data_IF_411885907630
#
_entry.id   IF_411885907630
#
_cell.length_a   1.000
_cell.length_b   1.000
_cell.length_c   1.000
_cell.angle_alpha   90.00
_cell.angle_beta   90.00
_cell.angle_gamma   90.00
#
_symmetry.space_group_name_H-M   'P 1'
#
loop_
_entity.id
_entity.type
_entity.pdbx_description
1 polymer ?
#
# COMPACT_ATOMS: atom_id res chain seq x y z
N UNK A 1 -17.46 -11.97 7.61
CA UNK A 1 -16.98 -12.71 6.52
C UNK A 1 -18.13 -13.43 5.35
N UNK A 2 -18.81 -12.53 4.77
CA UNK A 2 -20.04 -13.39 4.05
C UNK A 2 -20.24 -12.94 3.02
N UNK A 3 -18.88 -12.45 2.36
CA UNK A 3 -19.32 -11.66 1.20
C UNK A 3 -18.77 -11.84 -0.17
N UNK A 4 -17.72 -12.55 0.07
CA UNK A 4 -16.92 -13.08 -1.04
C UNK A 4 -17.40 -13.92 -2.09
N UNK A 5 -18.29 -14.89 -1.33
CA UNK A 5 -18.97 -15.88 -2.53
C UNK A 5 -19.48 -15.52 -4.28
N UNK A 6 -19.82 -13.70 -3.31
CA UNK A 6 -21.05 -13.13 -4.57
C UNK A 6 -20.33 -12.01 -5.40
N UNK A 7 -19.21 -12.17 -4.96
CA UNK A 7 -18.31 -11.05 -6.07
C UNK A 7 -17.01 -11.93 -6.26
N UNK A 8 -16.92 -12.97 -7.00
CA UNK A 8 -15.30 -13.53 -7.57
C UNK A 8 -14.15 -12.81 -7.83
N UNK A 9 -14.75 -11.71 -8.26
CA UNK A 9 -13.16 -10.98 -8.88
C UNK A 9 -13.26 -10.09 -7.65
N UNK A 10 -13.80 -9.44 -6.66
CA UNK A 10 -13.27 -9.26 -5.51
C UNK A 10 -12.24 -10.11 -4.71
N UNK A 11 -12.30 -11.23 -4.77
CA UNK A 11 -11.68 -12.69 -4.08
C UNK A 11 -10.34 -13.00 -4.95
N UNK A 12 -10.67 -12.58 -6.24
CA UNK A 12 -9.25 -12.93 -6.94
C UNK A 12 -8.50 -11.70 -7.21
N UNK A 13 -8.84 -10.32 -7.08
CA UNK A 13 -8.60 -9.40 -6.57
C UNK A 13 -7.55 -9.63 -5.22
N UNK A 14 -8.84 -9.63 -3.80
CA UNK A 14 -7.73 -9.91 -2.55
C UNK A 14 -7.07 -10.52 -2.77
N UNK A 15 -6.51 -12.13 -3.53
CA UNK A 15 -5.60 -13.30 -3.77
C UNK A 15 -4.05 -12.46 -4.38
N UNK A 16 -4.33 -11.51 -5.54
CA UNK A 16 -3.15 -11.04 -6.28
C UNK A 16 -2.89 -9.58 -5.41
N UNK A 17 -3.79 -8.86 -4.97
CA UNK A 17 -3.06 -7.80 -3.96
C UNK A 17 -2.60 -8.56 -2.33
N UNK A 18 -2.83 -9.44 -2.14
CA UNK A 18 -2.17 -10.31 -1.04
C UNK A 18 -0.80 -10.95 -1.12
N UNK A 19 -0.81 -11.75 -2.67
CA UNK A 19 0.41 -12.23 -2.98
C UNK A 19 1.41 -11.07 -3.43
N UNK A 20 1.00 -10.10 -4.03
CA UNK A 20 1.94 -9.17 -4.26
C UNK A 20 2.37 -8.09 -3.31
N UNK A 21 1.51 -8.24 -1.90
CA UNK A 21 1.60 -7.31 -1.05
C UNK A 21 2.81 -8.03 0.22
N UNK A 22 2.83 -9.69 -0.13
CA UNK A 22 3.29 -10.22 0.82
C UNK A 22 4.61 -10.29 -0.28
N UNK A 23 5.12 -10.32 -1.59
CA UNK A 23 6.38 -10.13 -1.94
C UNK A 23 6.68 -9.05 -2.18
N UNK A 24 6.22 -8.26 -1.73
CA UNK A 24 6.48 -6.60 -1.04
C UNK A 24 7.31 -6.92 0.03
N UNK A 25 6.72 -6.71 1.34
CA UNK A 25 6.98 -6.84 2.50
C UNK A 25 8.20 -8.44 2.64
N UNK A 26 8.94 -8.64 1.61
CA UNK A 26 9.83 -9.78 1.45
C UNK A 26 11.02 -9.15 0.77
N UNK A 27 11.00 -7.62 0.08
CA UNK A 27 12.02 -7.43 -0.69
C UNK A 27 13.26 -7.13 0.04
N UNK A 28 14.47 -7.05 -0.53
CA UNK A 28 15.79 -6.85 0.18
C UNK A 28 16.15 -5.65 0.85
N UNK A 29 15.26 -5.05 0.67
CA UNK A 29 15.46 -3.12 0.87
C UNK A 29 14.95 -3.06 2.27
N UNK A 30 13.87 -4.14 2.66
CA UNK A 30 13.42 -4.17 4.06
C UNK A 30 14.09 -4.98 4.94
N UNK A 31 14.63 -5.98 4.67
CA UNK A 31 15.36 -6.70 5.76
C UNK A 31 16.83 -6.26 6.06
N UNK A 32 17.63 -5.51 4.80
CA UNK A 32 18.62 -4.76 4.81
C UNK A 32 18.70 -3.78 5.63
N UNK A 33 17.27 -2.64 5.40
CA UNK A 33 17.41 -2.09 6.50
C UNK A 33 17.40 -2.15 7.92
N UNK A 34 16.66 -3.53 8.20
CA UNK A 34 16.39 -3.78 9.65
C UNK A 34 17.96 -4.28 9.97
N UNK A 35 18.33 -4.89 9.08
CA UNK A 35 19.63 -5.57 9.79
C UNK A 35 20.67 -4.35 10.30
N UNK A 36 20.70 -3.78 9.06
CA UNK A 36 21.19 -2.39 9.26
C UNK A 36 20.84 -1.43 10.66
N UNK A 37 20.12 -1.25 10.93
CA UNK A 37 19.76 -0.99 12.26
C UNK A 37 19.61 -1.57 13.71
N UNK A 38 19.52 -2.78 13.63
CA UNK A 38 19.75 -3.66 14.71
C UNK A 38 21.14 -3.96 14.82
N UNK A 39 22.21 -3.88 13.95
CA UNK A 39 23.83 -4.00 13.85
C UNK A 39 24.20 -2.92 14.32
N UNK A 40 23.67 -1.52 13.97
CA UNK A 40 23.98 -0.15 14.61
C UNK A 40 23.85 -0.18 15.86
N UNK A 41 22.74 -0.87 16.65
CA UNK A 41 22.29 -0.44 17.48
C UNK A 41 23.11 -1.35 18.47
N UNK A 42 23.55 -2.40 18.20
CA UNK A 42 24.35 -3.34 18.95
C UNK A 42 25.56 -2.89 18.80
N UNK A 43 25.69 -1.91 18.07
CA UNK A 43 27.26 -1.80 18.55
C UNK A 43 27.66 -0.87 18.98
N UNK A 44 26.38 0.28 19.24
CA UNK A 44 26.23 1.37 20.34
C UNK A 44 26.15 0.62 21.75
N UNK A 45 25.97 -0.43 21.55
CA UNK A 45 25.33 -1.38 22.98
C UNK A 45 24.27 -0.95 23.34
N UNK A 46 23.42 -0.63 22.73
CA UNK A 46 21.95 -0.25 22.74
C UNK A 46 20.74 -1.01 22.61
N UNK A 47 19.81 -1.36 23.07
CA UNK A 47 18.57 -2.62 23.17
C UNK A 47 18.00 -2.49 21.81
N UNK A 48 18.08 -3.62 20.31
CA UNK A 48 17.52 -3.34 19.23
C UNK A 48 16.23 -3.75 19.11
N UNK A 49 15.42 -4.38 20.69
CA UNK A 49 14.22 -4.74 21.12
C UNK A 49 13.55 -3.84 20.42
N UNK A 50 12.53 -3.69 19.26
CA UNK A 50 11.39 -2.85 18.49
C UNK A 50 11.70 -2.00 17.68
N UNK A 51 12.83 -2.54 16.81
CA UNK A 51 13.48 -1.67 15.58
C UNK A 51 12.15 -2.27 14.63
N UNK A 52 12.00 -3.13 14.61
CA UNK A 52 10.94 -3.60 13.32
C UNK A 52 10.09 -3.23 13.76
N UNK A 53 9.66 -3.62 14.96
CA UNK A 53 8.09 -2.46 15.13
C UNK A 53 8.01 -1.15 14.83
N UNK A 54 8.86 -0.07 15.13
CA UNK A 54 8.89 0.87 14.25
C UNK A 54 9.24 0.92 12.85
N UNK A 55 9.92 0.68 12.12
CA UNK A 55 10.35 -0.06 11.13
C UNK A 55 8.86 -0.01 10.39
N UNK A 56 7.97 -1.38 10.46
CA UNK A 56 7.33 -1.19 9.83
C UNK A 56 5.19 -0.20 10.55
N UNK A 57 5.89 0.18 11.14
CA UNK A 57 4.54 1.46 11.79
C UNK A 57 5.16 2.33 10.92
N UNK A 58 5.88 3.03 10.59
CA UNK A 58 6.93 4.00 9.89
C UNK A 58 6.34 3.78 8.54
N UNK A 59 7.15 3.03 8.00
CA UNK A 59 6.22 2.56 6.47
C UNK A 59 5.05 2.01 6.14
N UNK A 60 4.34 1.86 6.93
CA UNK A 60 2.77 1.24 6.83
C UNK A 60 2.47 2.89 6.86
N UNK A 61 2.26 3.92 7.82
CA UNK A 61 2.46 5.32 7.83
C UNK A 61 2.12 5.89 6.53
N UNK A 62 3.40 5.36 5.83
CA UNK A 62 3.97 6.21 4.64
C UNK A 62 2.90 5.72 3.60
N UNK A 63 2.76 4.78 3.66
CA UNK A 63 1.91 3.80 2.30
C UNK A 63 0.25 4.42 2.47
N UNK A 64 0.08 4.19 3.71
CA UNK A 64 -1.47 4.86 4.28
C UNK A 64 -1.91 6.59 3.60
N UNK A 65 -0.69 7.00 3.91
CA UNK A 65 -0.81 8.54 3.49
C UNK A 65 -0.71 8.68 2.19
N UNK A 66 -0.21 7.97 1.21
CA UNK A 66 0.02 8.18 -0.49
C UNK A 66 -1.41 7.10 -0.88
N UNK A 67 -2.08 6.10 -0.29
CA UNK A 67 -3.46 5.75 -0.66
C UNK A 67 -3.99 6.75 -0.16
N UNK A 68 -4.44 7.57 0.45
CA UNK A 68 -5.08 8.62 0.98
C UNK A 68 -5.30 9.46 0.10
N UNK A 69 -4.06 9.88 -0.13
CA UNK A 69 -3.64 11.06 -0.82
C UNK A 69 -4.00 10.80 -2.72
N UNK A 70 -3.75 9.65 -2.78
CA UNK A 70 -4.60 8.72 -4.16
C UNK A 70 -5.70 9.36 -4.42
N UNK A 71 -6.49 8.55 -3.04
CA UNK A 71 -7.98 8.54 -3.47
C UNK A 71 -8.76 10.45 -3.40
N UNK A 72 -8.07 10.88 -2.63
CA UNK A 72 -8.45 12.35 -2.82
C UNK A 72 -7.96 12.66 -3.78
N UNK A 73 -6.60 12.95 -4.58
CA UNK A 73 -6.54 13.24 -6.14
C UNK A 73 -7.64 12.49 -7.30
N UNK A 74 -7.64 11.38 -6.95
CA UNK A 74 -8.55 11.01 -7.92
C UNK A 74 -10.04 11.54 -7.91
N UNK A 75 -10.51 11.56 -6.97
CA UNK A 75 -11.67 11.73 -6.65
C UNK A 75 -12.03 13.30 -7.28
N UNK A 76 -10.75 14.18 -7.00
CA UNK A 76 -10.51 15.72 -7.45
C UNK A 76 -10.50 15.75 -8.69
N UNK A 77 -9.12 15.12 -9.23
CA UNK A 77 -9.41 14.70 -10.95
C UNK A 77 -10.75 14.27 -11.50
N UNK A 78 -11.31 13.60 -11.17
CA UNK A 78 -12.74 13.08 -11.39
C UNK A 78 -13.99 14.35 -11.70
N UNK A 79 -13.62 15.23 -10.57
CA UNK A 79 -14.96 16.33 -10.94
C UNK A 79 -13.98 17.61 -11.73
N UNK A 80 -12.96 17.40 -11.73
CA UNK A 80 -12.14 17.82 -13.11
C UNK A 80 -12.11 17.71 -14.23
N UNK A 81 -12.65 16.61 -14.51
CA UNK A 81 -13.13 15.63 -16.27
C UNK A 81 -14.54 15.69 -16.48
N UNK A 82 -15.34 16.07 -14.97
CA UNK A 82 -16.52 16.46 -15.26
C UNK A 82 -16.83 17.34 -17.35
N UNK A 83 -15.96 17.69 -17.55
CA UNK A 83 -15.92 18.41 -18.82
C UNK A 83 -15.50 17.57 -20.14
N UNK A 84 -15.15 16.03 -19.65
CA UNK A 84 -14.71 14.88 -20.78
C UNK A 84 -15.93 14.30 -20.43
N UNK A 85 -16.82 14.00 -19.98
CA UNK A 85 -17.46 12.80 -19.39
C UNK A 85 -19.13 12.89 -20.50
N UNK A 86 -18.96 14.11 -21.01
CA UNK A 86 -19.84 14.72 -21.88
C UNK A 86 -19.03 13.47 -23.61
N UNK A 87 -18.48 13.72 -23.55
CA UNK A 87 -17.67 13.24 -24.96
C UNK A 87 -17.81 11.99 -24.97
N UNK A 88 -17.32 11.51 -23.58
CA UNK A 88 -17.28 9.59 -23.58
C UNK A 88 -18.19 9.04 -23.51
N UNK A 89 -19.80 9.72 -23.67
CA UNK A 89 -20.92 9.18 -23.29
C UNK A 89 -21.64 9.35 -24.99
N UNK A 90 -21.33 9.80 -26.08
CA UNK A 90 -21.69 10.07 -26.76
C UNK A 90 -21.82 8.51 -27.78
N UNK A 91 -20.17 7.92 -27.81
CA UNK A 91 -20.28 6.49 -28.14
C UNK A 91 -19.89 5.34 -27.57
N UNK A 92 -20.78 5.55 -26.11
CA UNK A 92 -21.41 4.41 -25.74
C UNK A 92 -22.67 4.14 -25.72
N UNK A 93 -23.47 4.08 -27.24
CA UNK A 93 -24.92 4.06 -27.30
C UNK A 93 -25.32 3.33 -28.29
#
# INVERSE_FOLDING_TARGET
WIGGAQYPLLMSMGVIAYTLGLRHAFDADHIAAIDNTVRKLLQQKQNPMGVGFYFSLGHSSVVFLMAAALGIAVTWAQRHMESFQTTGGLEAR
#
